data_IF_352366833004
#
_entry.id   IF_352366833004
#
_cell.length_a   1.000
_cell.length_b   1.000
_cell.length_c   1.000
_cell.angle_alpha   90.00
_cell.angle_beta   90.00
_cell.angle_gamma   90.00
#
_symmetry.space_group_name_H-M   'P 1'
#
loop_
_entity.id
_entity.type
_entity.pdbx_description
1 polymer ?
#
# COMPACT_ATOMS: atom_id res chain seq x y z
N UNK A 1 20.64 -17.22 8.23
CA UNK A 1 20.58 -19.00 9.21
C UNK A 1 20.58 -19.55 9.03
N UNK A 2 21.98 -20.27 9.81
CA UNK A 2 22.82 -21.82 9.63
C UNK A 2 21.59 -23.21 9.85
N UNK A 3 20.63 -23.41 10.88
CA UNK A 3 19.75 -23.93 10.92
C UNK A 3 18.73 -23.90 10.05
N UNK A 4 18.16 -25.09 9.50
CA UNK A 4 17.37 -25.28 8.35
C UNK A 4 15.96 -25.13 8.80
N UNK A 5 15.44 -25.03 9.80
CA UNK A 5 14.56 -24.84 10.88
C UNK A 5 14.27 -23.40 10.66
N UNK A 6 14.42 -22.53 11.69
CA UNK A 6 14.90 -21.34 11.36
C UNK A 6 14.91 -20.79 10.50
N UNK A 7 15.37 -21.21 9.23
CA UNK A 7 15.48 -20.65 8.05
C UNK A 7 14.19 -20.68 6.92
N UNK A 8 13.18 -22.07 7.40
CA UNK A 8 12.39 -22.35 7.15
C UNK A 8 10.74 -21.56 7.56
N UNK A 9 10.85 -20.79 9.19
CA UNK A 9 10.18 -20.51 9.65
C UNK A 9 10.58 -18.52 9.23
N UNK A 10 12.14 -18.50 8.80
CA UNK A 10 12.21 -17.03 8.40
C UNK A 10 11.55 -17.06 6.70
N UNK A 11 11.10 -18.28 5.99
CA UNK A 11 10.60 -18.04 4.53
C UNK A 11 9.12 -18.34 5.04
N UNK A 12 8.26 -18.73 5.60
CA UNK A 12 6.83 -18.66 6.40
C UNK A 12 6.61 -17.34 6.53
N UNK A 13 7.13 -16.32 7.47
CA UNK A 13 7.00 -14.88 7.93
C UNK A 13 6.65 -14.49 6.87
N UNK A 14 7.81 -14.47 5.65
CA UNK A 14 7.98 -13.98 4.37
C UNK A 14 6.84 -13.77 3.15
N UNK A 15 6.36 -15.45 3.49
CA UNK A 15 4.72 -15.59 2.56
C UNK A 15 3.33 -14.58 3.32
N UNK A 16 3.50 -13.90 3.88
CA UNK A 16 1.94 -12.89 4.17
C UNK A 16 1.90 -12.60 2.84
N UNK A 17 0.56 -11.74 3.26
CA UNK A 17 0.54 -10.98 1.71
C UNK A 17 1.37 -9.91 1.79
N UNK A 18 1.64 -9.67 0.52
CA UNK A 18 2.45 -8.50 0.63
C UNK A 18 1.91 -7.33 -0.67
N UNK A 19 1.89 -6.17 -0.71
CA UNK A 19 1.45 -5.68 -1.95
C UNK A 19 1.72 -3.92 -1.39
N UNK A 20 2.60 -3.36 -2.30
CA UNK A 20 3.22 -1.95 -2.05
C UNK A 20 3.82 -1.48 -3.63
N UNK A 21 3.93 -0.06 -3.61
CA UNK A 21 4.71 0.21 -4.61
C UNK A 21 5.86 -0.35 -4.98
N UNK A 22 5.63 -0.67 -6.55
CA UNK A 22 7.01 -1.54 -6.83
C UNK A 22 8.35 -1.45 -6.58
N UNK A 23 8.81 0.03 -6.66
CA UNK A 23 9.82 1.27 -6.81
C UNK A 23 10.14 1.49 -5.04
N UNK A 24 9.60 2.18 -4.46
CA UNK A 24 9.67 2.76 -3.24
C UNK A 24 9.53 1.72 -2.58
N UNK A 25 8.41 1.09 -2.35
CA UNK A 25 7.88 0.40 -1.04
C UNK A 25 8.72 -0.52 -1.36
N UNK A 26 8.53 -1.52 -2.23
CA UNK A 26 8.95 -3.30 -2.42
C UNK A 26 10.56 -2.97 -1.68
N UNK A 27 11.50 -1.64 -2.74
CA UNK A 27 13.04 -1.69 -2.31
C UNK A 27 12.96 -1.08 -1.11
N UNK A 28 12.40 -0.12 -0.22
CA UNK A 28 13.09 0.09 1.02
C UNK A 28 12.35 -0.71 2.32
N UNK A 29 11.62 -1.71 1.46
CA UNK A 29 10.93 -2.57 3.04
C UNK A 29 12.02 -3.99 3.08
N UNK A 30 12.30 -4.27 1.58
CA UNK A 30 12.77 -5.35 1.24
C UNK A 30 14.07 -5.11 1.98
N UNK A 31 14.91 -4.07 1.35
CA UNK A 31 16.18 -3.46 2.32
C UNK A 31 16.20 -3.62 3.85
N UNK A 32 15.06 -3.00 4.23
CA UNK A 32 14.79 -3.15 6.46
C UNK A 32 14.72 -4.29 6.39
N UNK A 33 13.74 -4.94 6.27
CA UNK A 33 13.30 -6.65 6.77
C UNK A 33 14.81 -7.52 6.26
N UNK A 34 15.74 -7.45 4.83
CA UNK A 34 16.71 -8.32 5.48
C UNK A 34 17.65 -7.85 6.33
N UNK A 35 17.76 -6.52 6.73
CA UNK A 35 18.77 -5.73 7.42
C UNK A 35 18.25 -6.87 9.16
N UNK A 36 16.91 -6.63 8.94
CA UNK A 36 16.23 -6.89 10.74
C UNK A 36 16.38 -8.99 10.76
N UNK A 37 16.15 -9.01 9.54
CA UNK A 37 16.78 -10.55 9.55
C UNK A 37 18.21 -11.26 9.73
N UNK A 38 19.14 -10.09 9.00
CA UNK A 38 20.30 -10.52 9.91
C UNK A 38 20.99 -10.17 10.72
N UNK A 39 20.28 -9.19 11.53
CA UNK A 39 20.56 -9.36 12.92
C UNK A 39 19.58 -9.74 13.93
N UNK A 40 18.64 -10.43 13.32
CA UNK A 40 17.96 -11.71 13.99
C UNK A 40 18.58 -12.74 14.24
N UNK A 41 19.10 -13.18 12.76
CA UNK A 41 20.14 -14.35 12.56
C UNK A 41 21.25 -14.60 13.30
N UNK A 42 21.98 -13.30 13.51
CA UNK A 42 23.36 -12.99 14.24
C UNK A 42 23.11 -13.02 15.88
N UNK A 43 21.66 -12.74 16.08
CA UNK A 43 22.16 -12.44 17.65
C UNK A 43 21.35 -14.31 18.23
N UNK A 44 20.91 -14.75 17.36
CA UNK A 44 20.34 -16.05 18.08
C UNK A 44 21.65 -17.34 17.21
N UNK A 45 22.40 -17.18 16.64
CA UNK A 45 23.94 -17.69 16.34
C UNK A 45 24.63 -17.23 17.56
N UNK A 46 24.79 -16.07 18.32
CA UNK A 46 25.92 -15.89 19.59
C UNK A 46 24.66 -16.22 20.63
N UNK A 47 23.59 -16.66 20.67
CA UNK A 47 23.18 -17.47 21.85
C UNK A 47 22.17 -16.25 22.39
N UNK A 48 22.55 -14.79 22.04
CA UNK A 48 21.37 -13.74 22.47
C UNK A 48 20.14 -13.39 21.98
N UNK A 49 19.25 -14.49 22.54
CA UNK A 49 17.87 -14.81 22.25
C UNK A 49 17.06 -13.82 22.74
N UNK A 50 17.46 -13.38 23.95
CA UNK A 50 16.37 -12.66 24.28
C UNK A 50 16.53 -11.26 24.00
N UNK A 51 17.87 -10.79 23.25
CA UNK A 51 18.32 -9.40 22.35
C UNK A 51 17.35 -9.75 20.79
N UNK A 52 17.33 -11.07 20.35
CA UNK A 52 16.97 -11.40 18.73
C UNK A 52 15.81 -10.54 18.72
N UNK A 53 15.33 -9.42 17.71
CA UNK A 53 14.79 -8.70 16.82
C UNK A 53 13.44 -10.15 16.46
N UNK A 54 12.20 -9.70 17.57
CA UNK A 54 11.00 -10.89 17.08
C UNK A 54 10.49 -11.09 15.83
N UNK A 55 10.13 -12.11 15.46
CA UNK A 55 9.09 -12.39 14.09
C UNK A 55 8.02 -11.26 14.09
N UNK A 56 7.30 -10.62 15.11
CA UNK A 56 6.42 -10.14 15.48
C UNK A 56 6.91 -8.42 14.69
N UNK A 57 7.72 -8.01 15.72
CA UNK A 57 8.54 -6.75 14.77
C UNK A 57 8.81 -6.36 13.16
N UNK A 58 9.07 -7.56 12.71
CA UNK A 58 9.85 -7.61 11.23
C UNK A 58 8.86 -7.35 10.56
N UNK A 59 7.52 -8.28 10.94
CA UNK A 59 6.09 -8.37 10.19
C UNK A 59 5.55 -7.25 10.19
N UNK A 60 5.67 -6.01 11.62
CA UNK A 60 4.70 -5.15 11.71
C UNK A 60 5.47 -4.19 11.06
N UNK A 61 6.58 -4.18 11.14
CA UNK A 61 7.39 -3.49 9.93
C UNK A 61 7.26 -3.27 8.83
N UNK A 62 6.91 -4.69 8.31
CA UNK A 62 6.68 -4.74 6.43
C UNK A 62 5.88 -3.90 6.45
N UNK A 63 4.70 -4.05 7.26
CA UNK A 63 3.05 -4.29 7.44
C UNK A 63 2.82 -3.30 7.21
N UNK A 64 3.29 -2.14 8.46
CA UNK A 64 2.77 -0.91 8.80
C UNK A 64 3.38 -0.05 7.62
N UNK A 65 4.78 -0.39 6.80
CA UNK A 65 5.26 0.88 5.91
C UNK A 65 4.38 0.38 4.56
N UNK A 66 3.92 -1.10 4.36
CA UNK A 66 3.32 -1.14 2.79
C UNK A 66 2.68 -0.20 2.29
N UNK A 67 1.04 0.54 3.19
CA UNK A 67 0.26 1.54 2.44
C UNK A 67 1.04 3.18 2.36
N UNK A 68 1.50 3.62 3.34
CA UNK A 68 2.16 4.53 2.89
C UNK A 68 3.42 4.53 2.06
N UNK A 69 3.90 3.64 1.65
CA UNK A 69 5.18 3.65 0.74
C UNK A 69 4.01 3.15 -0.87
N UNK A 70 3.04 2.37 -0.74
CA UNK A 70 2.25 2.02 -1.89
C UNK A 70 1.89 3.61 -2.32
N UNK A 71 1.26 4.67 -1.56
CA UNK A 71 0.44 5.99 -1.70
C UNK A 71 1.67 6.94 -1.83
N UNK A 72 2.45 6.81 -1.41
CA UNK A 72 3.87 7.97 -2.02
C UNK A 72 4.62 7.64 -3.61
N UNK A 73 4.84 5.89 -3.19
CA UNK A 73 5.14 5.77 -4.43
C UNK A 73 4.46 5.80 -6.10
N UNK A 74 3.62 5.16 -5.80
CA UNK A 74 2.27 5.58 -6.81
C UNK A 74 1.95 6.83 -7.46
N UNK A 75 2.15 7.59 -6.10
CA UNK A 75 1.54 8.95 -6.38
C UNK A 75 2.94 9.86 -7.40
N UNK A 76 3.86 9.30 -6.84
CA UNK A 76 5.40 9.92 -7.44
C UNK A 76 5.91 9.31 -8.61
N UNK A 77 5.98 8.05 -8.96
CA UNK A 77 6.23 7.09 -10.13
C UNK A 77 4.84 7.19 -11.29
N UNK A 78 4.08 6.65 -10.77
CA UNK A 78 3.01 6.78 -12.10
C UNK A 78 2.39 8.11 -12.13
N UNK A 79 2.12 8.96 -11.09
CA UNK A 79 1.68 10.11 -10.93
C UNK A 79 2.23 11.31 -11.84
N UNK A 80 3.42 11.12 -11.51
CA UNK A 80 4.28 12.45 -12.05
C UNK A 80 5.55 12.16 -12.68
N UNK A 81 6.43 11.09 -12.85
CA UNK A 81 7.77 10.72 -12.88
C UNK A 81 7.35 10.27 -15.01
N UNK A 82 6.21 9.39 -14.59
CA UNK A 82 5.99 8.51 -16.11
C UNK A 82 5.83 10.06 -16.67
N UNK A 83 4.64 10.56 -16.31
CA UNK A 83 4.08 11.93 -17.18
C UNK A 83 5.15 12.81 -17.69
N UNK A 84 6.05 12.69 -16.86
CA UNK A 84 7.17 13.86 -17.03
C UNK A 84 7.96 13.21 -18.44
N UNK A 85 7.95 12.25 -18.71
CA UNK A 85 9.06 11.59 -19.99
C UNK A 85 7.91 11.66 -21.06
N UNK A 86 6.98 11.07 -20.60
CA UNK A 86 5.96 10.98 -21.99
C UNK A 86 5.54 12.40 -22.16
N UNK A 87 5.49 13.61 -21.53
CA UNK A 87 5.52 14.86 -21.78
C UNK A 87 6.51 15.56 -23.35
N UNK A 88 7.78 14.70 -22.16
CA UNK A 88 9.04 15.06 -23.16
C UNK A 88 8.97 14.74 -24.20
N UNK A 89 8.53 13.66 -24.76
CA UNK A 89 9.07 12.95 -25.97
C UNK A 89 7.58 12.80 -26.83
N UNK A 90 6.63 13.61 -26.09
CA UNK A 90 5.25 13.74 -26.83
C UNK A 90 5.57 14.38 -28.11
N UNK A 91 6.50 15.41 -28.53
CA UNK A 91 6.11 16.08 -29.74
C UNK A 91 7.32 15.48 -30.85
N UNK A 92 7.57 14.22 -30.56
CA UNK A 92 8.72 13.61 -31.05
C UNK A 92 7.10 12.48 -31.64
N UNK A 93 6.83 12.17 -30.79
CA UNK A 93 5.27 11.20 -30.98
C UNK A 93 4.23 11.67 -32.42
N UNK A 94 4.22 13.37 -32.06
CA UNK A 94 3.15 13.73 -32.88
C UNK A 94 4.17 14.08 -34.03
N UNK A 95 4.94 13.77 -34.76
CA UNK A 95 5.95 13.65 -36.04
C UNK A 95 5.39 12.39 -36.54
N UNK A 96 5.10 11.45 -35.92
CA UNK A 96 4.97 10.08 -36.24
C UNK A 96 5.90 9.22 -35.87
N UNK A 97 7.16 9.93 -35.80
CA UNK A 97 8.18 9.20 -34.97
C UNK A 97 8.32 7.88 -33.92
N UNK A 98 8.73 6.75 -34.25
CA UNK A 98 8.65 6.06 -32.95
C UNK A 98 8.85 6.14 -31.72
N UNK A 99 10.08 6.30 -31.85
CA UNK A 99 11.24 6.70 -30.53
C UNK A 99 10.21 7.35 -29.67
N UNK A 100 9.24 8.18 -30.28
CA UNK A 100 8.81 9.37 -29.12
C UNK A 100 7.25 8.65 -28.37
N UNK A 101 7.07 6.93 -28.62
CA UNK A 101 6.48 6.14 -27.99
C UNK A 101 7.71 5.20 -27.11
N UNK A 102 8.55 4.91 -27.30
CA UNK A 102 9.43 3.90 -27.32
C UNK A 102 10.37 4.75 -26.33
N UNK A 103 10.89 5.67 -25.63
CA UNK A 103 12.04 6.30 -25.39
C UNK A 103 11.25 6.86 -23.70
N UNK A 104 9.97 7.28 -23.84
CA UNK A 104 9.46 7.66 -22.22
C UNK A 104 9.62 6.49 -21.57
N UNK A 105 9.30 4.77 -22.04
CA UNK A 105 9.48 3.60 -21.39
C UNK A 105 10.19 3.51 -20.82
N UNK A 106 11.62 3.24 -21.72
CA UNK A 106 12.93 3.04 -21.71
C UNK A 106 13.56 4.16 -20.48
N UNK A 107 13.41 5.12 -20.64
CA UNK A 107 13.95 6.02 -19.78
C UNK A 107 13.06 6.03 -18.37
N UNK A 108 11.87 5.80 -18.32
CA UNK A 108 11.20 5.48 -16.84
C UNK A 108 11.91 3.99 -16.54
N UNK A 109 12.00 3.37 -17.17
CA UNK A 109 12.38 1.74 -16.37
C UNK A 109 13.93 1.88 -16.20
N UNK A 110 14.38 2.94 -16.73
CA UNK A 110 16.22 2.52 -16.13
C UNK A 110 16.36 3.88 -15.35
N UNK A 111 15.40 4.98 -15.27
CA UNK A 111 15.73 5.73 -14.38
C UNK A 111 14.87 5.05 -12.47
N UNK A 112 13.91 4.42 -12.94
CA UNK A 112 13.15 3.53 -11.49
C UNK A 112 14.16 2.39 -10.98
N UNK A 113 14.98 1.58 -12.35
CA UNK A 113 15.71 0.56 -11.76
C UNK A 113 17.07 1.39 -10.98
N UNK A 114 17.33 2.64 -11.26
CA UNK A 114 18.51 3.16 -10.69
C UNK A 114 18.25 3.84 -9.07
N UNK A 115 17.11 4.48 -8.99
CA UNK A 115 16.81 4.51 -7.64
C UNK A 115 16.14 3.56 -7.02
N UNK A 116 15.29 2.37 -7.45
CA UNK A 116 15.01 1.04 -7.32
C UNK A 116 15.86 0.69 -6.17
N UNK A 117 17.73 0.06 -7.10
CA UNK A 117 18.32 0.07 -6.00
C UNK A 117 19.40 0.98 -4.70
N UNK A 118 19.08 2.44 -5.48
CA UNK A 118 19.43 2.98 -4.06
C UNK A 118 18.18 3.06 -2.87
N UNK A 119 16.83 2.65 -2.87
CA UNK A 119 16.17 2.13 -1.76
C UNK A 119 16.67 0.97 -1.76
N UNK A 120 16.77 0.01 -1.92
CA UNK A 120 16.97 -1.11 -1.38
C UNK A 120 18.50 -0.87 -0.25
N UNK A 121 19.48 -0.02 -0.91
CA UNK A 121 20.59 0.13 -0.02
C UNK A 121 20.06 1.35 1.36
N UNK A 122 19.16 2.28 0.91
CA UNK A 122 18.92 2.54 1.86
C UNK A 122 18.28 2.46 2.76
N UNK A 123 16.99 1.52 2.67
CA UNK A 123 16.30 0.40 3.14
C UNK A 123 17.27 -0.57 4.50
N UNK A 124 18.47 -1.00 3.78
CA UNK A 124 18.60 -2.14 4.93
C UNK A 124 19.83 -1.30 5.35
N UNK A 125 20.65 -0.13 5.25
CA UNK A 125 21.40 0.79 5.79
C UNK A 125 20.27 1.72 7.57
N UNK A 126 18.76 1.85 7.10
CA UNK A 126 18.09 2.03 8.11
C UNK A 126 17.52 1.01 8.96
N UNK A 127 17.54 -0.12 8.13
CA UNK A 127 17.02 -1.15 9.12
C UNK A 127 18.35 -1.28 9.98
N UNK A 128 19.58 -1.41 10.11
CA UNK A 128 19.93 -1.98 10.52
C UNK A 128 20.80 -0.76 11.91
N UNK A 129 20.61 0.52 11.80
CA UNK A 129 20.19 1.63 12.17
C UNK A 129 19.26 1.34 13.82
N UNK A 130 18.13 1.14 13.01
CA UNK A 130 16.85 0.57 13.54
C UNK A 130 17.14 -0.64 14.33
N UNK A 131 17.65 -1.89 14.02
CA UNK A 131 17.59 -2.84 14.71
C UNK A 131 19.02 -2.86 15.80
N UNK A 132 19.79 -1.86 15.91
CA UNK A 132 20.93 -1.60 17.01
C UNK A 132 20.32 -0.48 17.80
N UNK A 133 19.00 0.16 17.45
CA UNK A 133 18.48 0.89 18.59
C UNK A 133 17.43 -0.09 19.44
N UNK A 134 16.96 -1.01 18.74
CA UNK A 134 15.68 -2.15 19.02
C UNK A 134 16.76 -3.08 20.44
N UNK A 135 17.83 -3.11 19.80
CA UNK A 135 18.56 -4.09 21.00
C UNK A 135 19.05 -3.17 22.12
N UNK A 136 19.04 -1.98 22.47
CA UNK A 136 19.13 -0.85 23.04
C UNK A 136 18.41 -0.57 23.94
N UNK A 137 16.83 -0.35 23.58
CA UNK A 137 16.18 -0.12 24.81
C UNK A 137 14.24 -0.24 23.99
N UNK A 138 13.47 0.15 24.88
CA UNK A 138 12.02 0.39 25.07
C UNK A 138 11.02 1.11 23.57
N UNK A 139 12.06 1.73 23.09
CA UNK A 139 11.58 3.40 22.09
C UNK A 139 10.60 2.12 20.83
N UNK A 140 10.71 0.64 20.87
CA UNK A 140 10.41 0.06 19.30
C UNK A 140 9.42 0.24 19.37
N UNK A 141 8.30 -0.58 20.39
CA UNK A 141 6.66 -0.52 20.43
C UNK A 141 5.81 0.95 20.18
N UNK A 142 6.54 2.06 20.55
CA UNK A 142 5.96 3.70 19.82
C UNK A 142 6.26 3.78 18.34
N UNK A 143 7.26 2.90 17.77
CA UNK A 143 7.39 3.30 16.28
C UNK A 143 6.48 2.16 15.53
N UNK A 144 6.35 1.02 16.02
CA UNK A 144 6.06 -0.04 15.24
C UNK A 144 4.84 0.32 15.27
N UNK A 145 3.86 1.50 16.31
CA UNK A 145 2.76 1.41 16.66
C UNK A 145 2.21 2.48 15.91
N UNK A 146 3.26 3.86 15.97
CA UNK A 146 3.56 5.27 14.95
C UNK A 146 3.19 4.99 13.39
N UNK A 147 4.09 3.64 13.07
CA UNK A 147 4.16 3.63 11.77
C UNK A 147 2.54 2.59 11.53
N UNK A 148 2.22 1.65 12.00
CA UNK A 148 0.70 1.12 12.51
C UNK A 148 -0.34 2.39 11.93
N UNK A 149 -0.56 3.29 12.86
CA UNK A 149 -1.24 4.35 12.66
C UNK A 149 -1.20 5.14 11.26
N UNK A 150 0.16 5.60 11.25
CA UNK A 150 0.14 5.92 9.57
C UNK A 150 0.25 5.14 8.45
N UNK A 151 0.25 3.97 8.82
CA UNK A 151 -0.16 2.77 7.62
C UNK A 151 -1.64 2.70 7.57
N UNK A 152 -2.54 3.27 8.78
CA UNK A 152 -4.31 2.97 8.87
C UNK A 152 -4.34 4.50 8.20
N UNK A 153 -3.55 5.78 8.32
CA UNK A 153 -4.33 6.86 8.09
C UNK A 153 -3.95 6.44 6.77
N UNK A 154 -2.77 6.24 5.82
CA UNK A 154 -2.85 6.22 4.18
C UNK A 154 -3.70 5.33 3.76
N UNK A 155 -4.29 3.85 4.35
CA UNK A 155 -5.43 3.27 3.92
C UNK A 155 -6.33 4.08 3.60
N UNK A 156 -6.84 4.77 4.51
CA UNK A 156 -8.19 5.43 4.83
C UNK A 156 -7.89 6.57 3.78
N UNK A 157 -7.06 7.11 3.34
CA UNK A 157 -6.59 8.22 2.29
C UNK A 157 -6.94 7.73 0.89
N UNK A 158 -6.22 6.22 0.40
CA UNK A 158 -6.15 5.51 -0.21
C UNK A 158 -7.85 4.70 -0.77
N UNK A 159 -8.76 4.29 0.72
CA UNK A 159 -9.96 4.15 -0.15
C UNK A 159 -11.00 5.63 -0.17
N UNK A 160 -10.79 6.71 0.47
CA UNK A 160 -11.01 8.02 0.00
C UNK A 160 -10.91 8.27 -1.39
N UNK A 161 -9.90 7.87 -2.02
CA UNK A 161 -9.26 8.25 -3.59
C UNK A 161 -9.95 7.21 -4.28
N UNK A 162 -9.61 6.09 -3.96
CA UNK A 162 -10.13 5.22 -5.27
C UNK A 162 -11.58 4.84 -5.32
N UNK A 163 -12.14 4.34 -4.02
CA UNK A 163 -13.91 3.79 -4.11
C UNK A 163 -14.71 5.22 -4.17
N UNK A 164 -14.96 5.15 -5.64
CA UNK A 164 -16.22 6.15 -6.09
C UNK A 164 -17.54 5.59 -6.01
N UNK A 165 -18.32 5.76 -5.49
CA UNK A 165 -19.52 5.35 -4.93
C UNK A 165 -20.74 6.98 -5.11
N UNK A 166 -21.19 7.13 -6.38
CA UNK A 166 -22.39 7.99 -6.37
C UNK A 166 -23.71 7.58 -7.00
N UNK A 167 -24.97 7.99 -6.46
CA UNK A 167 -26.35 7.58 -6.53
C UNK A 167 -27.10 8.74 -7.62
N UNK A 168 -27.38 8.09 -8.54
CA UNK A 168 -28.05 9.04 -9.53
C UNK A 168 -29.83 9.49 -8.92
N UNK A 169 -30.24 9.28 -7.70
CA UNK A 169 -31.35 9.08 -7.19
C UNK A 169 -31.86 10.67 -6.93
N UNK A 170 -32.82 10.70 -7.39
CA UNK A 170 -33.10 12.49 -7.20
C UNK A 170 -34.75 12.51 -7.18
N UNK A 171 -35.52 13.24 -6.56
CA UNK A 171 -37.03 13.34 -6.44
C UNK A 171 -37.40 15.10 -6.30
N UNK A 172 -38.58 15.61 -7.41
CA UNK A 172 -38.68 16.50 -7.45
C UNK A 172 -39.91 16.97 -6.78
N UNK A 173 -39.48 17.85 -5.91
CA UNK A 173 -40.63 18.68 -4.55
C UNK A 173 -40.88 19.75 -4.98
N UNK A 174 -42.17 19.90 -5.05
CA UNK A 174 -42.62 21.62 -5.10
C UNK A 174 -41.87 22.42 -6.81
N UNK A 175 -41.34 21.98 -7.21
CA UNK A 175 -40.76 22.07 -8.46
C UNK A 175 -39.06 22.68 -8.61
N UNK A 176 -38.56 21.63 -7.17
CA UNK A 176 -37.22 21.67 -7.19
C UNK A 176 -36.46 20.75 -7.39
N UNK A 177 -35.53 20.18 -7.87
CA UNK A 177 -34.93 18.78 -8.11
C UNK A 177 -34.07 18.29 -6.64
N UNK A 178 -33.78 17.62 -5.75
CA UNK A 178 -33.49 17.21 -4.99
C UNK A 178 -32.71 15.85 -5.14
N UNK A 179 -31.31 16.20 -5.53
CA UNK A 179 -30.41 14.98 -5.55
C UNK A 179 -30.01 14.32 -4.50
N UNK A 180 -30.29 13.25 -4.26
CA UNK A 180 -29.75 12.20 -3.04
C UNK A 180 -28.42 12.64 -2.94
N UNK A 181 -27.39 12.47 -3.81
CA UNK A 181 -25.75 12.82 -3.61
C UNK A 181 -25.58 13.95 -3.07
N UNK A 182 -26.51 14.99 -3.69
CA UNK A 182 -26.19 16.28 -2.94
C UNK A 182 -26.30 16.61 -1.50
N UNK A 183 -27.64 15.99 -1.47
CA UNK A 183 -27.70 15.80 0.18
C UNK A 183 -26.63 15.46 0.86
N UNK A 184 -26.25 13.82 1.16
CA UNK A 184 -25.50 13.52 1.24
C UNK A 184 -24.04 13.72 1.22
N UNK A 185 -23.71 14.41 0.17
CA UNK A 185 -22.04 15.32 -0.07
C UNK A 185 -22.37 16.59 0.60
N UNK A 186 -23.46 17.26 1.15
CA UNK A 186 -23.71 18.50 1.89
C UNK A 186 -23.50 17.81 3.53
N UNK A 187 -23.57 16.89 4.08
CA UNK A 187 -23.78 16.42 5.44
C UNK A 187 -22.27 15.94 5.68
N UNK A 188 -22.32 14.97 4.49
CA UNK A 188 -20.30 14.58 4.95
C UNK A 188 -20.11 13.89 3.44
N UNK A 189 -19.22 14.88 2.98
CA UNK A 189 -18.71 14.22 1.63
C UNK A 189 -18.01 12.92 1.46
N UNK A 190 -18.03 11.84 0.86
CA UNK A 190 -18.07 10.55 0.47
C UNK A 190 -18.50 9.71 1.41
N UNK A 191 -19.44 10.01 1.91
CA UNK A 191 -20.78 9.03 3.13
C UNK A 191 -20.65 7.76 2.54
N UNK A 192 -21.08 7.74 0.89
CA UNK A 192 -21.48 6.49 0.54
C UNK A 192 -20.01 5.06 -0.09
N UNK A 193 -19.00 5.99 -0.62
CA UNK A 193 -17.87 5.39 -0.28
C UNK A 193 -17.02 4.85 1.04
N UNK A 194 -17.28 5.51 1.75
CA UNK A 194 -17.41 5.31 3.57
C UNK A 194 -17.59 4.01 3.76
N UNK A 195 -19.17 4.21 3.60
CA UNK A 195 -20.09 3.49 3.94
C UNK A 195 -20.02 1.90 3.20
N UNK A 196 -19.27 1.65 2.32
CA UNK A 196 -19.04 0.95 1.66
C UNK A 196 -17.90 -0.13 1.71
N UNK A 197 -16.64 0.88 2.56
CA UNK A 197 -15.28 0.16 3.05
C UNK A 197 -15.89 -0.06 4.49
N UNK A 198 -16.73 0.57 5.36
CA UNK A 198 -17.27 0.44 6.38
C UNK A 198 -18.13 -1.12 6.79
N UNK A 199 -18.70 -1.27 5.68
CA UNK A 199 -18.83 -2.44 5.45
C UNK A 199 -18.67 -4.04 5.06
N UNK A 200 -17.38 -3.70 4.41
CA UNK A 200 -16.49 -4.46 4.12
C UNK A 200 -15.56 -4.95 4.85
N UNK A 201 -15.39 -3.95 5.58
CA UNK A 201 -14.72 -4.13 7.02
C UNK A 201 -15.29 -5.43 8.07
N UNK A 202 -16.34 -5.00 8.49
CA UNK A 202 -17.90 -5.34 9.23
C UNK A 202 -17.91 -7.12 8.56
N UNK A 203 -17.80 -6.84 7.01
CA UNK A 203 -17.89 -8.15 6.73
C UNK A 203 -16.44 -9.12 6.94
N UNK A 204 -15.19 -8.58 7.09
CA UNK A 204 -14.43 -8.95 7.44
C UNK A 204 -13.90 -9.49 8.69
N UNK A 205 -14.64 -8.58 9.53
CA UNK A 205 -14.62 -8.56 11.07
C UNK A 205 -15.53 -10.14 11.28
N UNK A 206 -16.74 -10.17 10.49
CA UNK A 206 -17.38 -11.21 10.76
C UNK A 206 -17.08 -12.29 10.46
N UNK A 207 -16.53 -12.44 8.96
CA UNK A 207 -16.51 -13.84 8.02
C UNK A 207 -15.07 -14.06 8.15
N UNK A 208 -14.32 -13.45 8.56
CA UNK A 208 -12.28 -13.58 8.66
C UNK A 208 -12.30 -13.14 6.77
N UNK A 209 -10.95 -13.43 6.65
CA UNK A 209 -10.56 -12.57 5.63
C UNK A 209 -10.69 -13.38 4.40
N UNK A 210 -12.06 -13.86 4.10
CA UNK A 210 -12.35 -14.44 2.65
C UNK A 210 -12.32 -13.08 1.17
N UNK A 211 -11.35 -13.15 0.47
CA UNK A 211 -11.42 -12.26 0.17
C UNK A 211 -11.90 -12.36 -1.38
N UNK A 212 -11.76 -13.58 -1.74
CA UNK A 212 -12.70 -13.70 -3.07
C UNK A 212 -14.05 -13.84 -2.83
N UNK A 213 -14.37 -14.32 -2.17
CA UNK A 213 -16.10 -14.71 -1.48
C UNK A 213 -16.35 -13.22 -1.31
N UNK A 214 -15.78 -11.86 -0.69
CA UNK A 214 -16.16 -10.73 -0.38
C UNK A 214 -16.22 -9.68 -1.70
N UNK A 215 -15.19 -10.12 -2.27
CA UNK A 215 -14.83 -9.66 -3.89
C UNK A 215 -16.46 -9.78 -4.51
N UNK A 216 -16.80 -11.27 -5.41
CA UNK A 216 -17.87 -12.02 -5.80
C UNK A 216 -18.93 -11.22 -5.24
N UNK A 217 -19.33 -11.27 -4.05
CA UNK A 217 -20.48 -10.73 -3.14
C UNK A 217 -20.80 -9.01 -3.60
N UNK A 218 -19.32 -8.33 -3.26
CA UNK A 218 -19.53 -7.09 -3.86
C UNK A 218 -19.84 -7.01 -5.03
N UNK A 219 -19.20 -7.67 -6.33
CA UNK A 219 -19.30 -7.13 -7.42
C UNK A 219 -21.23 -7.50 -7.60
N UNK A 220 -21.40 -8.70 -7.34
CA UNK A 220 -22.71 -9.15 -7.56
C UNK A 220 -23.59 -7.80 -6.75
N UNK A 221 -23.63 -7.36 -5.61
CA UNK A 221 -24.95 -6.33 -4.80
C UNK A 221 -24.50 -4.98 -5.88
N UNK A 222 -23.19 -4.60 -6.23
CA UNK A 222 -23.03 -3.52 -6.85
C UNK A 222 -23.58 -3.09 -8.52
N UNK A 223 -23.86 -4.33 -9.25
CA UNK A 223 -24.36 -4.81 -10.41
C UNK A 223 -25.60 -4.50 -9.98
N UNK A 224 -26.06 -5.29 -9.35
CA UNK A 224 -27.59 -5.31 -8.67
C UNK A 224 -28.32 -4.04 -8.67
N UNK A 225 -27.66 -2.80 -7.99
CA UNK A 225 -27.88 -1.71 -7.41
C UNK A 225 -27.64 -0.76 -8.63
N UNK A 226 -26.49 -1.08 -9.74
CA UNK A 226 -26.56 -0.23 -10.81
C UNK A 226 -27.12 -0.71 -11.92
N UNK A 227 -28.04 -1.97 -12.39
CA UNK A 227 -29.34 -2.12 -12.51
C UNK A 227 -30.46 -1.84 -12.55
N UNK A 228 -30.47 -1.50 -11.23
CA UNK A 228 -32.23 -0.63 -10.74
C UNK A 228 -31.70 0.85 -10.33
N UNK A 229 -30.27 1.47 -11.23
CA UNK A 229 -30.15 2.77 -10.79
C UNK A 229 -30.32 3.26 -9.59
N UNK A 230 -29.62 2.40 -8.76
CA UNK A 230 -29.91 3.21 -6.91
C UNK A 230 -28.32 3.75 -6.93
N UNK A 231 -27.29 3.42 -7.87
CA UNK A 231 -25.65 3.29 -7.62
C UNK A 231 -25.70 3.93 -8.76
#
# INVERSE_FOLDING_TARGET
YKNKVMLGEAYQRHMVFFNTQAIWGQGLITGITASLEEERAKALHEGRVAEAITPAAINATKIGLMGPLAGIGDSIDSGTVQYIFIAMFLPLAQQGNALGALLPWICFTVITFIYGFAFVKLGYSTGRRAALEVMKGKRIKSVIDGLGVLGLFMMGILAASYVKVTTPISFELSGKVFAIQTILDGILPGVLPLLVVVLLYLYFKKNGLKITKAMITYTIILLVLGLINVL
#
